data_IF_357380741013
#
_entry.id   IF_357380741013
#
_cell.length_a   1.000
_cell.length_b   1.000
_cell.length_c   1.000
_cell.angle_alpha   90.00
_cell.angle_beta   90.00
_cell.angle_gamma   90.00
#
_symmetry.space_group_name_H-M   'P 1'
#
loop_
_entity.id
_entity.type
_entity.pdbx_description
1 polymer ?
#
# COMPACT_ATOMS: atom_id res chain seq x y z
N UNK A 1 -11.70 -0.75 3.24
CA UNK A 1 -11.48 -1.66 2.60
C UNK A 1 -9.95 -0.93 2.06
N UNK A 2 -9.23 -1.70 1.38
CA UNK A 2 -7.80 -1.60 0.71
C UNK A 2 -7.88 -0.58 -0.04
N UNK A 3 -8.49 0.01 -0.98
CA UNK A 3 -8.97 0.76 -2.13
C UNK A 3 -9.47 2.23 -1.25
N UNK A 4 -10.19 2.19 -0.44
CA UNK A 4 -10.57 3.23 0.40
C UNK A 4 -9.36 4.28 0.92
N UNK A 5 -8.63 3.66 1.74
CA UNK A 5 -7.32 3.89 2.55
C UNK A 5 -6.28 4.24 1.43
N UNK A 6 -6.26 3.47 -0.03
CA UNK A 6 -5.67 3.74 -1.07
C UNK A 6 -5.68 5.40 -1.34
N UNK A 7 -7.10 5.75 -1.76
CA UNK A 7 -7.80 7.21 -2.19
C UNK A 7 -7.63 7.75 -1.54
N UNK A 8 -8.10 7.54 0.03
CA UNK A 8 -7.34 8.48 1.28
C UNK A 8 -5.83 8.91 1.01
N UNK A 9 -5.21 8.27 0.60
CA UNK A 9 -3.87 8.71 0.99
C UNK A 9 -3.43 8.87 -0.43
N UNK A 10 -3.74 8.76 -1.72
CA UNK A 10 -4.10 10.11 -2.41
C UNK A 10 -4.28 11.38 -2.65
N UNK A 11 -5.42 11.17 -2.04
CA UNK A 11 -5.81 12.45 -1.61
C UNK A 11 -5.33 13.25 -0.57
N UNK A 12 -5.01 13.05 0.75
CA UNK A 12 -4.24 13.49 1.09
C UNK A 12 -2.69 13.90 1.12
N UNK A 13 -2.36 13.11 0.05
CA UNK A 13 -0.78 13.87 -0.90
C UNK A 13 -1.06 14.38 -1.91
N UNK A 14 -2.36 14.76 -2.59
CA UNK A 14 -2.57 16.07 -3.42
C UNK A 14 -2.83 16.91 -2.52
N UNK A 15 -3.30 16.97 -1.05
CA UNK A 15 -3.95 18.17 -0.44
C UNK A 15 -2.42 18.52 0.14
N UNK A 16 -1.44 17.48 0.17
CA UNK A 16 -0.26 18.01 1.02
C UNK A 16 0.30 19.26 0.06
N UNK A 17 0.34 18.30 -1.45
CA UNK A 17 0.82 19.09 -2.64
C UNK A 17 0.49 20.91 -3.00
N UNK A 18 -0.81 20.55 -2.36
CA UNK A 18 -1.61 21.87 -2.52
C UNK A 18 -1.60 23.10 -1.27
N UNK A 19 -0.75 22.24 -0.38
CA UNK A 19 -0.57 23.28 1.04
C UNK A 19 0.10 24.34 0.80
N UNK A 20 -0.79 24.91 1.63
CA UNK A 20 0.26 27.00 1.44
C UNK A 20 0.05 27.42 3.05
N UNK A 21 -0.38 26.73 3.88
CA UNK A 21 -0.52 27.24 5.17
C UNK A 21 0.07 25.59 6.31
N UNK A 22 0.96 25.72 6.94
CA UNK A 22 1.23 24.67 8.23
C UNK A 22 0.57 24.07 8.80
N UNK A 23 -0.54 24.58 9.51
CA UNK A 23 -1.68 23.86 9.69
C UNK A 23 -2.26 22.91 9.09
N UNK A 24 -2.55 23.23 7.64
CA UNK A 24 -3.52 22.34 6.30
C UNK A 24 -2.29 21.49 5.70
N UNK A 25 -1.43 21.26 5.87
CA UNK A 25 -0.31 20.81 5.68
C UNK A 25 0.06 19.53 6.86
N UNK A 26 0.26 20.14 7.81
CA UNK A 26 0.04 19.40 9.18
C UNK A 26 -0.99 18.09 9.56
N UNK A 27 -2.65 18.59 8.97
CA UNK A 27 -3.55 17.97 8.93
C UNK A 27 -3.53 16.60 7.45
N UNK A 28 -2.85 17.52 6.84
CA UNK A 28 -2.59 16.43 5.21
C UNK A 28 -1.98 15.24 5.64
N UNK A 29 -0.77 15.33 6.96
CA UNK A 29 -0.06 14.23 6.86
C UNK A 29 -0.03 13.72 7.76
N UNK A 30 -1.53 14.06 8.57
CA UNK A 30 -1.90 12.99 9.43
C UNK A 30 -3.10 12.20 9.07
N UNK A 31 -3.41 12.50 8.03
CA UNK A 31 -4.53 11.65 7.25
C UNK A 31 -3.82 10.89 6.46
N UNK A 32 -2.35 11.06 5.52
CA UNK A 32 -1.43 9.82 4.91
C UNK A 32 -1.07 9.17 5.85
N UNK A 33 -0.12 9.34 7.17
CA UNK A 33 -0.08 9.10 8.05
C UNK A 33 -0.69 7.61 8.56
N UNK A 34 -2.08 7.82 8.51
CA UNK A 34 -2.96 6.71 9.35
C UNK A 34 -2.94 5.58 7.73
N UNK A 35 -3.05 6.48 7.20
CA UNK A 35 -3.50 5.42 5.40
C UNK A 35 -1.79 4.49 5.14
N UNK A 36 -0.73 4.87 5.00
CA UNK A 36 0.54 3.98 4.86
C UNK A 36 -0.18 2.83 5.93
N UNK A 37 0.16 2.51 7.10
CA UNK A 37 -0.05 1.24 7.84
C UNK A 37 -1.22 0.26 7.05
N UNK A 38 -2.43 0.97 6.63
CA UNK A 38 -3.14 -0.19 6.01
C UNK A 38 -2.80 0.01 4.94
N UNK A 39 -2.34 0.44 4.08
CA UNK A 39 -1.99 0.08 2.46
C UNK A 39 -0.57 -0.72 2.13
N UNK A 40 -0.10 -0.77 3.70
CA UNK A 40 1.53 -1.64 3.65
C UNK A 40 0.65 -3.08 4.19
N UNK A 41 0.25 -2.82 5.07
CA UNK A 41 -0.25 -4.38 5.71
C UNK A 41 -1.13 -5.37 5.33
N UNK A 42 -2.02 -4.53 4.75
CA UNK A 42 -3.20 -5.55 4.54
C UNK A 42 -2.89 -6.26 3.05
N UNK A 43 -2.16 -5.88 1.92
CA UNK A 43 -1.41 -7.21 0.84
C UNK A 43 -0.25 -7.81 1.61
N UNK A 44 0.53 -7.49 2.79
CA UNK A 44 1.16 -8.51 3.07
C UNK A 44 0.56 -9.56 3.93
N UNK A 45 -0.51 -9.24 4.38
CA UNK A 45 -1.19 -10.62 5.44
C UNK A 45 -1.98 -11.37 3.78
N UNK A 46 -2.66 -10.55 2.72
CA UNK A 46 -3.24 -11.58 2.01
C UNK A 46 -2.16 -12.75 1.02
N UNK A 47 -0.65 -12.09 0.72
CA UNK A 47 0.33 -12.94 0.74
C UNK A 47 0.88 -13.82 1.39
N UNK A 48 0.76 -13.76 2.91
CA UNK A 48 0.75 -14.68 3.68
C UNK A 48 -0.21 -15.56 3.97
N UNK A 49 -1.39 -15.16 3.53
CA UNK A 49 -2.42 -16.22 3.82
C UNK A 49 -2.70 -17.21 2.38
N UNK A 50 -2.45 -16.60 1.31
CA UNK A 50 -1.60 -17.61 0.11
C UNK A 50 -0.86 -18.37 0.12
N UNK A 51 0.19 -17.93 1.13
CA UNK A 51 1.03 -18.62 0.73
C UNK A 51 1.43 -19.79 1.97
N UNK A 52 1.59 -21.13 1.94
CA UNK A 52 1.80 -22.08 2.70
C UNK A 52 2.23 -21.88 3.88
N UNK A 53 2.52 -22.39 4.83
CA UNK A 53 3.55 -22.06 6.14
C UNK A 53 4.94 -22.48 6.31
N UNK A 54 4.78 -23.33 5.39
CA UNK A 54 7.13 -23.55 4.97
C UNK A 54 7.42 -22.32 4.16
N UNK A 55 6.98 -21.07 3.62
CA UNK A 55 7.55 -20.26 2.74
C UNK A 55 7.08 -18.76 3.32
N UNK A 56 5.76 -18.45 4.36
CA UNK A 56 5.73 -17.41 5.24
C UNK A 56 7.21 -17.11 5.55
N UNK A 57 8.26 -17.16 6.15
CA UNK A 57 9.86 -16.95 6.04
C UNK A 57 10.46 -15.93 5.20
N UNK A 58 10.13 -16.90 4.41
CA UNK A 58 10.95 -16.29 2.68
C UNK A 58 10.05 -15.41 2.11
N UNK A 59 8.91 -15.12 2.39
CA UNK A 59 8.20 -14.21 1.47
C UNK A 59 8.10 -13.57 2.64
N UNK A 60 8.30 -13.09 3.99
CA UNK A 60 8.25 -11.99 4.75
C UNK A 60 9.71 -11.40 4.53
N UNK A 61 10.64 -12.38 4.10
CA UNK A 61 12.21 -11.93 3.91
C UNK A 61 12.46 -10.93 2.55
N UNK A 62 11.72 -11.16 1.83
CA UNK A 62 11.74 -10.85 0.56
C UNK A 62 10.52 -9.57 0.63
N UNK A 63 9.63 -9.22 1.51
CA UNK A 63 8.95 -8.26 1.27
C UNK A 63 10.13 -7.01 2.27
N UNK A 64 10.45 -8.00 3.44
CA UNK A 64 11.41 -6.86 4.01
C UNK A 64 12.46 -6.08 3.25
N UNK A 65 12.76 -7.08 2.11
CA UNK A 65 14.36 -6.41 1.05
C UNK A 65 13.57 -5.45 0.24
N UNK A 66 12.57 -5.90 -0.38
CA UNK A 66 11.83 -4.91 -0.81
C UNK A 66 12.00 -3.91 -0.69
N UNK A 67 11.27 -3.40 0.69
CA UNK A 67 11.14 -2.50 1.45
C UNK A 67 12.36 -1.53 1.81
N UNK A 68 13.31 -2.12 2.36
CA UNK A 68 14.47 -1.62 2.28
C UNK A 68 15.22 -0.89 0.90
N UNK A 69 14.74 -1.83 0.13
CA UNK A 69 15.53 -1.45 -1.31
C UNK A 69 14.72 -0.05 -2.02
N UNK A 70 13.26 0.07 -2.10
CA UNK A 70 12.69 1.06 -1.73
C UNK A 70 12.81 2.76 -1.04
N UNK A 71 13.82 2.21 0.20
CA UNK A 71 13.98 3.13 0.94
C UNK A 71 15.24 4.16 0.47
N UNK A 72 16.39 3.02 0.07
CA UNK A 72 17.64 3.38 -0.64
C UNK A 72 16.92 3.91 -1.94
N UNK A 73 16.36 3.89 -3.02
CA UNK A 73 15.56 4.31 -4.07
C UNK A 73 15.31 5.62 -3.74
N UNK A 74 14.51 5.70 -2.98
CA UNK A 74 13.86 7.21 -2.46
C UNK A 74 14.44 8.04 -1.50
N UNK A 75 15.92 7.81 -1.07
CA UNK A 75 16.63 8.68 -0.80
C UNK A 75 17.35 9.36 -1.99
N UNK A 76 18.01 8.50 -2.81
CA UNK A 76 18.29 8.82 -4.40
C UNK A 76 17.27 9.83 -4.94
N UNK A 77 15.88 9.63 -4.96
CA UNK A 77 15.50 10.47 -5.65
C UNK A 77 15.43 11.79 -4.88
N UNK A 78 15.47 11.78 -3.69
CA UNK A 78 15.08 13.09 -2.90
C UNK A 78 16.48 13.61 -2.24
N UNK A 79 17.53 13.07 -3.45
CA UNK A 79 19.03 14.01 -3.32
C UNK A 79 18.75 14.68 -4.93
N UNK A 80 18.26 13.85 -5.85
CA UNK A 80 17.49 14.41 -7.12
C UNK A 80 16.60 16.09 -7.24
N UNK A 81 15.55 15.83 -6.17
CA UNK A 81 14.69 16.39 -6.31
C UNK A 81 14.45 17.42 -4.94
N UNK A 82 14.79 18.64 -5.44
CA UNK A 82 14.80 19.65 -3.31
C UNK A 82 13.58 19.92 -3.20
N UNK A 83 12.37 20.01 -4.77
CA UNK A 83 11.43 20.64 -4.61
C UNK A 83 10.53 19.35 -3.64
N UNK A 84 9.57 20.25 -2.08
CA UNK A 84 8.95 18.73 -1.61
C UNK A 84 7.14 18.80 -2.00
N UNK A 85 6.97 19.92 -2.56
CA UNK A 85 5.68 19.36 -3.41
C UNK A 85 5.70 18.38 -4.44
N UNK A 86 7.28 18.50 -5.12
CA UNK A 86 7.61 17.73 -6.30
C UNK A 86 8.00 16.11 -5.90
N UNK A 87 8.58 16.18 -5.11
CA UNK A 87 8.85 15.30 -4.37
C UNK A 87 7.33 14.41 -3.87
N UNK A 88 6.56 14.73 -3.36
CA UNK A 88 5.36 14.63 -2.82
C UNK A 88 4.92 13.96 -4.08
N UNK A 89 4.40 14.85 -5.49
CA UNK A 89 3.97 14.30 -6.46
C UNK A 89 4.22 12.78 -7.16
N UNK A 90 5.69 12.96 -7.19
CA UNK A 90 6.70 11.60 -7.75
C UNK A 90 6.22 10.90 -6.75
N UNK A 91 6.44 10.96 -5.42
CA UNK A 91 6.29 9.43 -4.78
C UNK A 91 4.86 9.08 -4.52
N UNK A 92 4.16 10.00 -4.93
CA UNK A 92 2.33 9.44 -4.92
C UNK A 92 1.80 8.77 -6.49
N UNK A 93 2.48 9.14 -7.19
CA UNK A 93 2.68 8.38 -8.88
C UNK A 93 2.14 6.88 -8.66
N UNK A 94 3.41 6.37 -7.95
CA UNK A 94 3.63 4.80 -8.01
C UNK A 94 2.54 4.28 -7.23
N UNK A 95 1.38 4.68 -6.30
CA UNK A 95 0.41 4.30 -5.73
C UNK A 95 -0.94 4.55 -6.72
N UNK A 96 -0.98 4.97 -7.40
CA UNK A 96 -1.61 5.10 -8.38
C UNK A 96 -2.09 3.48 -9.55
N UNK A 97 -0.82 3.16 -9.75
CA UNK A 97 -0.63 1.47 -10.50
C UNK A 97 -1.24 0.85 -9.42
N UNK A 98 -1.03 0.56 -8.28
CA UNK A 98 -1.57 -0.07 -7.14
C UNK A 98 -2.90 -0.75 -7.22
N UNK A 99 -3.87 0.53 -8.03
CA UNK A 99 -5.27 0.29 -8.35
C UNK A 99 -5.24 -0.64 -9.68
N UNK A 100 -4.54 -0.71 -10.23
CA UNK A 100 -4.52 -2.03 -11.28
C UNK A 100 -4.07 -3.72 -10.30
N UNK A 101 -4.26 -3.50 -8.93
CA UNK A 101 -4.18 -4.78 -8.01
C UNK A 101 -5.37 -5.41 -8.03
N UNK A 102 -6.31 -4.66 -8.28
CA UNK A 102 -7.21 -4.83 -8.51
C UNK A 102 -8.30 -6.06 -8.97
N UNK A 103 -7.45 -6.13 -10.37
CA UNK A 103 -8.09 -6.78 -11.37
C UNK A 103 -7.07 -8.22 -11.06
N UNK A 104 -5.85 -8.63 -10.75
CA UNK A 104 -5.10 -9.62 -10.62
C UNK A 104 -5.26 -10.19 -9.47
N UNK A 105 -5.35 -9.73 -8.09
CA UNK A 105 -5.18 -10.00 -6.91
C UNK A 105 -7.01 -10.92 -6.42
N UNK A 106 -6.60 -12.30 -6.17
CA UNK A 106 -7.96 -12.77 -5.40
C UNK A 106 -7.91 -12.01 -4.03
N UNK A 107 -9.38 -12.19 -3.51
CA UNK A 107 -9.44 -11.47 -2.31
C UNK A 107 -9.04 -12.25 -0.85
N UNK A 108 -8.90 -11.98 0.07
CA UNK A 108 -8.21 -12.48 1.09
C UNK A 108 -9.59 -14.36 1.30
N UNK A 109 -8.85 -15.09 0.93
CA UNK A 109 -9.74 -16.62 1.48
C UNK A 109 -10.30 -16.95 2.91
N UNK A 110 -9.67 -15.94 3.87
CA UNK A 110 -10.22 -16.27 5.07
C UNK A 110 -11.29 -14.76 5.64
N UNK A 111 -11.15 -13.87 4.72
CA UNK A 111 -12.25 -12.79 4.78
C UNK A 111 -13.15 -13.16 3.91
N UNK A 112 -13.24 -13.75 2.89
CA UNK A 112 -14.40 -14.77 1.91
C UNK A 112 -15.53 -15.75 2.86
N UNK A 113 -14.36 -16.57 4.01
CA UNK A 113 -15.15 -17.39 4.44
C UNK A 113 -15.51 -16.76 5.77
N UNK A 114 -15.23 -15.59 6.15
CA UNK A 114 -16.14 -15.06 7.32
C UNK A 114 -17.05 -14.36 6.76
N UNK A 115 -17.25 -13.66 5.41
CA UNK A 115 -18.57 -13.61 4.89
C UNK A 115 -19.09 -14.57 4.16
N UNK A 116 -19.22 -15.84 4.79
CA UNK A 116 -20.17 -17.07 4.37
C UNK A 116 -20.25 -17.33 2.80
N UNK A 117 -19.00 -16.85 2.16
CA UNK A 117 -18.25 -17.25 0.42
C UNK A 117 -17.63 -18.22 0.63
N UNK A 118 -18.11 -19.50 1.00
CA UNK A 118 -17.13 -20.46 0.65
C UNK A 118 -16.52 -21.34 -0.48
N UNK A 119 -17.56 -20.92 -1.79
CA UNK A 119 -17.22 -21.23 -3.16
C UNK A 119 -16.35 -20.29 -3.51
N UNK A 120 -16.13 -19.00 -3.16
CA UNK A 120 -15.16 -18.41 -3.84
C UNK A 120 -13.55 -18.47 -3.28
N UNK A 121 -13.54 -18.59 -1.89
CA UNK A 121 -12.82 -19.23 -1.08
C UNK A 121 -11.88 -20.25 -1.28
N UNK A 122 -12.58 -21.67 -1.83
CA UNK A 122 -12.29 -22.79 -2.77
C UNK A 122 -11.53 -22.55 -3.64
N UNK A 123 -11.83 -22.04 -4.68
CA UNK A 123 -11.44 -21.78 -5.64
C UNK A 123 -10.35 -20.85 -5.88
N UNK A 124 -9.74 -20.19 -4.60
CA UNK A 124 -8.83 -19.20 -4.72
C UNK A 124 -7.73 -20.03 -4.13
N UNK A 125 -8.37 -21.00 -3.27
CA UNK A 125 -6.77 -21.88 -2.48
C UNK A 125 -6.87 -23.31 -3.15
N UNK A 126 -7.79 -23.56 -4.63
CA UNK A 126 -7.35 -24.23 -5.47
C UNK A 126 -6.69 -23.79 -6.72
N UNK A 127 -6.73 -22.76 -6.63
CA UNK A 127 -6.06 -21.94 -8.20
C UNK A 127 -4.39 -22.04 -7.69
#
# INVERSE_FOLDING_TARGET
SYFSCLATLLLGSFMTAASSNFAMWAFSRVIVGLTIPAVYQIPFIIALELVGPNYRSFVTVMTCTFYTCGLMMLAGVTYLIRDWVELTLFTSVPFLFYFGYMFVMPESPRWLLMKGRLEEALQVLEK
#
